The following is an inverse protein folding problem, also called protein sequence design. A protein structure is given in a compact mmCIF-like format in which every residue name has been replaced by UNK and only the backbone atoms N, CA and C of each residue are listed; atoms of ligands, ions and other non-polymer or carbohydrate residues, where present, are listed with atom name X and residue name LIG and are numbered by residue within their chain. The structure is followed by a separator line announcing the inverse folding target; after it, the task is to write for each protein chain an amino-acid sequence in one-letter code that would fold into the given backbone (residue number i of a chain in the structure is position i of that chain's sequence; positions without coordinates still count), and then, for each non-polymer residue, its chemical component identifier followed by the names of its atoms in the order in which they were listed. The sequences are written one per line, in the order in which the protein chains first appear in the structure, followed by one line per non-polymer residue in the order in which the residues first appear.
data_IF_757491607091
#
_entry.id   IF_757491607091
#
_cell.length_a   1.000
_cell.length_b   1.000
_cell.length_c   1.000
_cell.angle_alpha   90.00
_cell.angle_beta   90.00
_cell.angle_gamma   90.00
#
_symmetry.space_group_name_H-M   'P 1'
#
loop_
_entity.id
_entity.type
_entity.pdbx_description
1 polymer ?
#
# COMPACT_ATOMS: atom_id res chain seq x y z
N UNK A 1 3.84 -12.76 -1.69
CA UNK A 1 2.65 -12.43 -0.79
C UNK A 1 1.52 -12.21 -0.48
N UNK A 2 0.45 -12.82 -0.12
CA UNK A 2 -0.86 -12.06 -0.43
C UNK A 2 -1.80 -12.69 0.73
N UNK A 3 -2.90 -11.78 1.95
CA UNK A 3 -3.84 -12.24 2.88
C UNK A 3 -4.45 -10.90 2.77
N UNK A 4 -5.59 -11.03 4.15
CA UNK A 4 -6.13 -10.01 4.60
C UNK A 4 -6.16 -9.77 6.14
N UNK A 5 -6.16 -8.77 6.70
CA UNK A 5 -5.90 -8.23 8.09
C UNK A 5 -5.77 -6.79 8.28
N UNK A 6 -5.17 -6.54 8.87
CA UNK A 6 -4.54 -4.85 9.89
C UNK A 6 -3.54 -4.63 8.50
N UNK A 7 -3.87 -3.62 7.95
CA UNK A 7 -2.54 -3.36 7.27
C UNK A 7 -2.45 -1.34 8.58
N UNK A 8 -0.98 -1.25 8.37
CA UNK A 8 -0.36 -0.24 8.55
C UNK A 8 -0.26 1.00 7.13
N UNK A 9 -1.65 2.23 7.29
CA UNK A 9 -1.38 3.09 6.45
C UNK A 9 -0.89 4.69 6.81
N UNK A 10 0.35 5.16 6.58
CA UNK A 10 0.76 6.30 6.92
C UNK A 10 0.56 6.35 8.58
N UNK A 11 0.62 5.49 9.74
CA UNK A 11 0.35 5.44 11.35
C UNK A 11 -1.27 5.37 11.22
N UNK A 12 -2.22 4.99 10.20
CA UNK A 12 -3.24 5.02 10.62
C UNK A 12 -3.40 3.18 10.38
N UNK A 13 -4.06 2.49 10.80
CA UNK A 13 -4.69 0.93 10.41
C UNK A 13 -5.85 0.73 10.04
N UNK A 14 -5.86 0.21 9.07
CA UNK A 14 -7.12 -0.12 8.41
C UNK A 14 -7.11 -2.07 8.23
N UNK A 15 -8.52 -2.22 7.56
CA UNK A 15 -8.55 -3.92 7.57
C UNK A 15 -8.73 -3.96 5.96
N UNK A 16 -7.68 -4.87 5.65
CA UNK A 16 -7.58 -4.89 3.80
C UNK A 16 -7.27 -6.29 3.60
N UNK A 17 -7.59 -6.27 2.27
CA UNK A 17 -6.52 -7.13 1.20
C UNK A 17 -5.77 -7.08 0.70
N UNK A 18 -4.66 -7.90 0.67
CA UNK A 18 -3.40 -7.03 -0.25
C UNK A 18 -2.69 -8.35 -0.98
N UNK A 19 -1.87 -7.83 -1.74
CA UNK A 19 -0.72 -8.62 -2.70
C UNK A 19 0.49 -8.15 -3.04
N UNK A 20 1.37 -8.63 -2.87
CA UNK A 20 2.94 -8.19 -3.43
C UNK A 20 3.62 -9.57 -3.96
N UNK A 21 3.74 -9.13 -5.38
CA UNK A 21 4.40 -9.87 -6.09
C UNK A 21 5.30 -8.49 -6.95
N UNK A 22 6.76 -8.69 -7.29
CA UNK A 22 7.68 -7.94 -8.15
C UNK A 22 7.57 -7.03 -7.74
N UNK A 23 8.08 -6.28 -6.63
CA UNK A 23 7.93 -4.75 -5.91
C UNK A 23 6.65 -4.18 -6.39
N UNK A 24 5.42 -4.92 -6.17
CA UNK A 24 4.45 -4.03 -6.34
C UNK A 24 3.22 -4.54 -5.18
N UNK A 25 2.75 -3.74 -4.51
CA UNK A 25 1.87 -4.02 -3.55
C UNK A 25 0.45 -3.54 -3.93
N UNK A 26 -0.13 -4.40 -3.80
CA UNK A 26 -1.58 -4.07 -4.39
C UNK A 26 -2.72 -4.04 -2.87
N UNK A 27 -3.14 -3.30 -2.38
CA UNK A 27 -3.75 -3.22 -0.89
C UNK A 27 -5.20 -2.89 -1.92
N UNK A 28 -6.39 -3.64 -1.06
CA UNK A 28 -8.00 -3.31 -1.54
C UNK A 28 -8.44 -2.67 0.20
N UNK A 29 -8.87 -2.05 -0.23
CA UNK A 29 -9.69 -1.38 1.17
C UNK A 29 -11.36 -0.70 0.61
N UNK A 30 -11.89 0.06 1.64
CA UNK A 30 -13.09 0.43 1.14
C UNK A 30 -12.90 1.47 0.79
N UNK A 31 -14.33 1.90 0.10
CA UNK A 31 -14.39 3.55 -0.49
C UNK A 31 -14.07 4.63 0.55
N UNK A 32 -15.06 4.24 2.09
CA UNK A 32 -14.33 4.81 2.87
C UNK A 32 -13.80 4.89 3.40
N UNK A 33 -12.64 4.08 3.92
CA UNK A 33 -11.32 4.25 4.02
C UNK A 33 -10.53 4.97 3.50
N UNK A 34 -10.53 4.92 1.80
CA UNK A 34 -9.55 5.43 0.44
C UNK A 34 -10.21 6.56 0.90
N UNK A 35 -11.19 7.30 1.16
CA UNK A 35 -11.56 8.62 1.15
C UNK A 35 -11.07 9.63 2.64
N UNK A 36 -11.30 8.77 3.45
CA UNK A 36 -10.86 8.66 5.16
C UNK A 36 -8.90 9.01 5.12
N UNK A 37 -8.63 8.35 3.92
CA UNK A 37 -6.99 8.25 4.17
C UNK A 37 -6.61 9.38 2.86
N UNK A 38 -7.41 9.81 2.66
CA UNK A 38 -6.90 10.42 1.07
C UNK A 38 -5.83 9.83 0.11
N UNK A 39 -6.43 8.37 -0.08
CA UNK A 39 -6.18 8.35 -1.14
C UNK A 39 -5.91 8.54 -2.53
N UNK A 40 -4.51 9.04 -3.22
CA UNK A 40 -4.33 9.39 -4.59
C UNK A 40 -3.37 9.45 -5.09
N UNK A 41 -3.24 8.79 -6.44
CA UNK A 41 -1.78 8.80 -6.97
C UNK A 41 -0.84 9.66 -7.08
N UNK A 42 0.67 9.07 -6.80
CA UNK A 42 1.87 10.39 -6.28
C UNK A 42 1.63 10.26 -4.97
N UNK A 43 0.78 9.85 -4.09
CA UNK A 43 0.96 10.12 -2.53
C UNK A 43 1.63 9.31 -1.89
N UNK A 44 3.34 9.45 -1.51
CA UNK A 44 4.36 8.52 -0.88
C UNK A 44 3.55 8.31 0.99
N UNK A 45 3.48 6.98 1.01
CA UNK A 45 2.86 6.53 2.12
C UNK A 45 4.08 5.01 2.80
N UNK A 46 3.79 5.24 3.90
CA UNK A 46 4.32 4.37 4.79
C UNK A 46 3.49 3.10 5.39
N UNK A 47 3.74 1.82 4.53
CA UNK A 47 3.00 0.83 5.02
C UNK A 47 3.34 -0.08 5.71
N UNK A 48 2.67 -1.04 6.42
CA UNK A 48 2.85 -2.03 7.11
C UNK A 48 2.62 -3.23 6.85
N UNK A 49 2.98 -3.81 6.54
CA UNK A 49 1.54 -5.38 6.09
C UNK A 49 1.67 -6.62 7.17
N UNK A 50 0.53 -7.13 7.43
CA UNK A 50 0.87 -8.30 8.66
C UNK A 50 2.00 -9.32 8.47
N UNK A 51 3.00 -9.01 9.06
CA UNK A 51 3.87 -9.86 9.15
C UNK A 51 5.19 -10.15 8.51
N UNK A 52 5.37 -8.70 7.85
CA UNK A 52 6.42 -7.96 6.75
C UNK A 52 6.99 -6.39 7.95
N UNK A 53 8.09 -6.44 7.54
CA UNK A 53 8.55 -4.99 7.61
C UNK A 53 7.96 -4.01 7.29
N UNK A 54 7.81 -2.80 8.01
CA UNK A 54 7.09 -1.41 7.59
C UNK A 54 8.02 -0.69 6.02
N UNK A 55 7.55 -0.68 4.98
CA UNK A 55 7.91 0.12 4.43
C UNK A 55 7.32 1.16 3.13
N UNK A 56 8.41 2.13 2.55
CA UNK A 56 7.69 3.43 2.09
C UNK A 56 7.23 2.93 0.58
N UNK A 57 6.36 3.47 0.24
CA UNK A 57 5.81 3.12 -1.17
C UNK A 57 5.49 4.40 -1.77
N UNK A 58 4.94 4.17 -3.32
CA UNK A 58 4.70 5.16 -3.88
C UNK A 58 3.21 4.44 -4.18
N UNK A 59 1.63 5.35 -4.06
CA UNK A 59 0.83 5.00 -4.99
C UNK A 59 1.18 5.36 -6.28
N UNK A 60 0.96 4.40 -7.15
CA UNK A 60 1.16 4.44 -8.72
C UNK A 60 -0.53 4.03 -8.99
N UNK A 61 -1.13 3.57 -9.03
CA UNK A 61 -2.39 3.43 -9.34
C UNK A 61 -3.96 3.29 -8.19
N UNK A 62 -4.58 4.29 -8.54
CA UNK A 62 -5.83 3.79 -7.84
C UNK A 62 -6.72 3.81 -8.50
N UNK A 63 -7.70 2.79 -8.09
CA UNK A 63 -8.68 2.04 -8.88
C UNK A 63 -9.97 2.08 -8.41
N UNK A 64 -11.22 2.81 -8.31
CA UNK A 64 -12.37 3.01 -7.68
C UNK A 64 -13.29 2.40 -8.17
N UNK A 65 -13.78 0.87 -7.20
CA UNK A 65 -14.37 -0.18 -8.01
C UNK A 65 -15.63 -0.21 -6.61
N UNK A 66 -16.72 0.45 -6.80
CA UNK A 66 -17.62 0.83 -5.15
C UNK A 66 -18.22 -0.73 -4.83
N UNK A 67 -17.62 -1.45 -3.98
CA UNK A 67 -17.74 -0.40 -2.46
C UNK A 67 -16.36 -0.64 -2.20
N UNK A 68 -15.28 -0.85 -3.00
CA UNK A 68 -13.38 -0.87 -2.17
C UNK A 68 -13.40 0.12 -3.43
N UNK A 69 -12.21 0.56 -3.05
CA UNK A 69 -10.61 0.87 -4.09
C UNK A 69 -9.36 0.09 -3.97
N UNK A 70 -9.24 -0.13 -5.29
CA UNK A 70 -7.61 -0.73 -5.41
C UNK A 70 -6.55 -0.23 -5.49
N UNK A 71 -5.67 -0.11 -4.38
CA UNK A 71 -4.28 0.94 -4.65
C UNK A 71 -3.22 0.13 -5.29
N UNK A 72 -2.28 0.67 -6.27
CA UNK A 72 -1.26 -0.38 -6.66
C UNK A 72 -0.10 0.75 -5.67
N UNK A 73 0.86 0.62 -4.91
CA UNK A 73 2.24 0.69 -4.43
C UNK A 73 3.67 0.35 -5.32
N UNK A 74 4.51 0.76 -5.46
CA UNK A 74 5.62 0.55 -5.60
C UNK A 74 6.66 1.02 -4.37
N UNK A 75 7.47 -0.02 -3.77
CA UNK A 75 8.56 0.15 -2.55
C UNK A 75 9.37 1.45 -3.18
N UNK A 76 9.65 2.35 -2.37
CA UNK A 76 11.10 3.10 -2.44
C UNK A 76 11.89 2.73 -1.86
N UNK A 77 12.24 1.64 -1.22
CA UNK A 77 13.07 1.25 -0.94
C UNK A 77 14.23 1.40 -1.75
N UNK A 78 15.39 2.29 -1.09
CA UNK A 78 16.23 3.11 -2.20
C UNK A 78 17.25 1.32 -2.60
N UNK A 79 17.25 1.10 -3.89
CA UNK A 79 18.54 0.05 -4.16
C UNK A 79 19.99 0.84 -4.12
N UNK A 80 20.35 0.85 -2.98
CA UNK A 80 20.98 0.95 -2.58
C UNK A 80 22.54 0.17 -3.20
N UNK A 81 22.73 0.63 -4.45
CA UNK A 81 23.85 0.17 -5.75
C UNK A 81 25.21 0.96 -4.66
N UNK A 82 25.61 0.19 -3.71
CA UNK A 82 27.05 0.28 -3.36
C UNK A 82 28.40 -0.14 -4.55
N UNK A 83 28.18 1.21 -4.98
CA UNK A 83 29.36 1.13 -6.48
C UNK A 83 30.65 1.37 -4.88
N UNK A 84 30.89 0.31 -4.69
CA UNK A 84 32.60 0.26 -4.40
C UNK A 84 33.64 0.50 -5.45
#
# INVERSE_FOLDING_TARGET
MRGTGPVTWGGEVVYAYFTTSTGVTRVRVSADEADRLDVVEGLRVRIALPGAEPTDGLIVRVRREPPFVWVELTSLTRTATLAG
#
